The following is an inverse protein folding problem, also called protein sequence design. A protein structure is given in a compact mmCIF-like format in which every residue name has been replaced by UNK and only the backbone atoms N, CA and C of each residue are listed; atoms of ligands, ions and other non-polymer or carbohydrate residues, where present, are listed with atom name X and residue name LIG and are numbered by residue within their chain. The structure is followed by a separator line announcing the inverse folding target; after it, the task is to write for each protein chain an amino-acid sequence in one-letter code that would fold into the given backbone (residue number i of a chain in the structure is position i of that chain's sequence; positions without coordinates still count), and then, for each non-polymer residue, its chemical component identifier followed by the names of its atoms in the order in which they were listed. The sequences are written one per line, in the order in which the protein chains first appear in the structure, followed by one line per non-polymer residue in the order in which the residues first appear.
data_IF_721472151731
#
_entry.id   IF_721472151731
#
_cell.length_a   1.000
_cell.length_b   1.000
_cell.length_c   1.000
_cell.angle_alpha   90.00
_cell.angle_beta   90.00
_cell.angle_gamma   90.00
#
_symmetry.space_group_name_H-M   'P 1'
#
loop_
_entity.id
_entity.type
_entity.pdbx_description
1 polymer ?
#
# COMPACT_ATOMS: atom_id res chain seq x y z
N UNK A 1 10.89 12.41 3.07
CA UNK A 1 9.69 12.90 3.62
C UNK A 1 9.77 11.38 4.62
N UNK A 2 8.81 11.43 6.26
CA UNK A 2 9.01 10.57 6.66
C UNK A 2 8.04 9.51 6.29
N UNK A 3 7.02 9.45 5.56
CA UNK A 3 6.15 8.32 5.47
C UNK A 3 6.97 7.89 4.17
N UNK A 4 7.53 7.99 3.21
CA UNK A 4 8.63 7.00 2.18
C UNK A 4 9.83 6.26 2.95
N UNK A 5 10.16 7.12 3.91
CA UNK A 5 11.32 6.65 4.69
C UNK A 5 10.72 5.30 5.52
N UNK A 6 9.39 5.08 6.31
CA UNK A 6 8.60 4.08 7.17
C UNK A 6 8.36 3.15 5.34
N UNK A 7 8.04 3.38 4.65
CA UNK A 7 7.81 2.92 3.11
C UNK A 7 8.42 1.83 2.97
N UNK A 8 9.73 2.92 2.69
CA UNK A 8 11.17 1.94 2.22
C UNK A 8 11.51 0.83 3.14
N UNK A 9 10.99 0.70 4.67
CA UNK A 9 11.47 0.00 5.69
C UNK A 9 10.43 -1.52 5.60
N UNK A 10 9.22 -0.81 5.62
CA UNK A 10 8.06 -1.72 5.57
C UNK A 10 8.58 -2.88 4.09
N UNK A 11 9.24 -2.34 2.90
CA UNK A 11 9.28 -2.88 2.21
C UNK A 11 10.75 -3.79 2.26
N UNK A 12 11.78 -3.03 3.25
CA UNK A 12 12.77 -4.17 3.57
C UNK A 12 12.43 -5.09 4.23
N UNK A 13 11.50 -5.10 4.96
CA UNK A 13 11.17 -6.30 6.01
C UNK A 13 10.41 -7.31 5.10
N UNK A 14 9.32 -6.80 3.95
CA UNK A 14 9.06 -7.63 3.08
C UNK A 14 9.82 -8.22 2.40
N UNK A 15 11.04 -7.76 2.04
CA UNK A 15 11.94 -8.92 1.78
C UNK A 15 12.62 -10.07 2.31
N UNK A 16 13.00 -9.56 3.70
CA UNK A 16 13.04 -10.79 4.83
C UNK A 16 12.33 -11.27 5.30
N UNK A 17 10.93 -11.34 4.68
CA UNK A 17 9.60 -12.29 5.55
C UNK A 17 9.33 -12.14 6.52
N UNK A 18 9.57 -10.37 7.18
CA UNK A 18 9.48 -9.63 8.41
C UNK A 18 7.62 -9.40 8.24
N UNK A 19 6.70 -9.83 7.98
CA UNK A 19 5.61 -9.61 8.11
C UNK A 19 4.89 -8.80 8.67
N UNK A 20 4.62 -8.97 10.29
CA UNK A 20 4.75 -7.96 11.24
C UNK A 20 5.00 -6.78 11.33
N UNK A 21 6.49 -7.12 11.35
CA UNK A 21 7.22 -5.71 11.02
C UNK A 21 6.85 -4.55 9.76
N UNK A 22 6.86 -5.64 8.63
CA UNK A 22 6.23 -4.66 7.46
C UNK A 22 5.09 -3.86 7.81
N UNK A 23 4.12 -4.67 7.82
CA UNK A 23 2.49 -4.25 8.64
C UNK A 23 2.75 -2.54 9.42
N UNK A 24 3.36 -3.41 10.71
CA UNK A 24 3.45 -1.66 10.98
C UNK A 24 4.12 -0.47 10.54
N UNK A 25 5.10 -0.81 10.05
CA UNK A 25 6.00 0.18 9.23
C UNK A 25 4.68 0.97 8.01
N UNK A 26 3.98 0.17 7.17
CA UNK A 26 3.20 0.42 6.51
C UNK A 26 1.80 0.80 6.94
N UNK A 27 1.11 1.03 8.23
CA UNK A 27 0.10 1.74 8.85
C UNK A 27 0.66 2.84 8.93
N UNK A 28 2.30 2.90 9.85
CA UNK A 28 2.64 4.16 10.05
C UNK A 28 3.01 5.08 8.99
N UNK A 29 3.56 4.41 7.63
CA UNK A 29 3.86 5.26 6.36
C UNK A 29 2.41 5.80 5.75
N UNK A 30 1.28 5.14 6.08
CA UNK A 30 0.23 5.69 5.61
C UNK A 30 -0.61 6.85 6.64
N UNK A 31 -0.27 6.45 7.69
CA UNK A 31 -0.65 7.90 8.43
C UNK A 31 0.46 8.70 8.11
N UNK A 32 1.43 9.14 8.00
CA UNK A 32 2.72 10.32 7.60
C UNK A 32 2.43 11.09 5.97
N UNK A 33 2.12 10.04 5.30
CA UNK A 33 1.90 10.11 3.98
C UNK A 33 0.19 10.62 4.10
N UNK A 34 -0.50 10.66 4.55
CA UNK A 34 -1.61 11.59 5.31
C UNK A 34 -1.58 13.01 5.94
N UNK A 35 -0.61 13.02 6.57
CA UNK A 35 -0.23 14.07 7.47
C UNK A 35 0.58 15.03 6.27
N UNK A 36 1.65 14.33 5.78
CA UNK A 36 2.47 15.14 4.81
C UNK A 36 1.71 15.38 3.92
N UNK A 37 0.57 15.17 3.43
CA UNK A 37 -0.34 14.83 1.88
C UNK A 37 0.82 14.35 0.90
N UNK A 38 1.67 13.51 0.93
CA UNK A 38 2.24 13.08 0.18
C UNK A 38 1.08 11.79 -0.37
N UNK A 39 0.76 12.06 -1.48
CA UNK A 39 -0.37 11.15 -2.05
C UNK A 39 0.45 9.90 -2.85
N UNK A 40 1.82 10.29 -3.25
CA UNK A 40 2.48 8.86 -4.20
C UNK A 40 2.78 8.00 -3.14
N UNK A 41 3.12 8.54 -1.98
CA UNK A 41 3.62 7.19 -1.23
C UNK A 41 2.41 6.70 -0.40
N UNK A 42 1.34 7.62 -0.16
CA UNK A 42 0.13 7.30 0.28
C UNK A 42 -0.68 5.72 -0.90
N UNK A 43 -0.86 6.00 -1.86
CA UNK A 43 -1.19 5.33 -2.75
C UNK A 43 -0.12 3.85 -2.62
N UNK A 44 1.26 4.21 -2.95
CA UNK A 44 2.03 2.61 -2.60
C UNK A 44 2.06 2.09 -1.90
N UNK A 45 1.63 2.90 -0.22
CA UNK A 45 1.30 1.98 1.05
C UNK A 45 0.33 1.28 0.93
N UNK A 46 -0.94 2.41 0.68
CA UNK A 46 -2.24 1.49 0.22
C UNK A 46 -2.14 0.27 -0.46
N UNK A 47 -1.43 -0.05 -1.37
CA UNK A 47 -1.36 -1.04 -2.61
C UNK A 47 -0.87 -2.16 -2.24
N UNK A 48 0.67 -2.05 -1.16
CA UNK A 48 1.52 -2.95 -0.58
C UNK A 48 0.94 -3.20 0.35
N UNK A 49 -0.13 -2.55 1.27
CA UNK A 49 -0.77 -3.28 2.55
C UNK A 49 -2.06 -3.51 2.49
N UNK A 50 -2.42 -3.23 1.21
CA UNK A 50 -3.38 -4.21 0.16
C UNK A 50 -3.42 -5.75 0.08
N UNK A 51 -1.60 -5.73 -0.54
CA UNK A 51 -1.27 -6.92 -1.06
C UNK A 51 -0.72 -8.00 0.57
N UNK A 52 -0.45 -7.30 0.89
CA UNK A 52 0.06 -7.87 2.36
C UNK A 52 -1.10 -8.27 3.08
N UNK A 53 -2.13 -7.69 3.30
CA UNK A 53 -3.45 -8.13 3.94
C UNK A 53 -3.86 -9.48 3.08
N UNK A 54 -3.98 -9.36 1.77
CA UNK A 54 -4.40 -10.53 0.91
C UNK A 54 -3.62 -11.79 1.15
N UNK A 55 -2.64 -11.50 0.93
CA UNK A 55 -1.17 -12.39 1.46
C UNK A 55 -1.77 -13.31 2.59
N UNK A 56 -1.60 -12.32 3.93
CA UNK A 56 -2.06 -13.34 5.08
C UNK A 56 -3.39 -13.98 5.15
N UNK A 57 -4.45 -13.72 4.08
CA UNK A 57 -5.67 -14.07 3.84
C UNK A 57 -6.58 -13.31 4.70
N UNK A 58 -6.39 -12.01 4.71
CA UNK A 58 -7.27 -10.82 5.50
C UNK A 58 -8.12 -10.19 4.10
N UNK A 59 -8.68 -10.83 3.13
CA UNK A 59 -9.34 -10.12 2.39
C UNK A 59 -9.74 -9.05 2.38
N UNK A 60 -11.04 -9.30 3.18
CA UNK A 60 -12.21 -8.54 4.12
C UNK A 60 -11.69 -6.93 4.35
N UNK A 61 -10.49 -7.02 4.87
CA UNK A 61 -9.35 -5.87 5.51
C UNK A 61 -8.48 -5.19 4.13
N UNK A 62 -8.71 -6.01 3.69
CA UNK A 62 -7.58 -5.78 2.17
C UNK A 62 -8.32 -4.87 1.44
N UNK A 63 -9.77 -5.30 0.79
CA UNK A 63 -10.59 -4.50 -0.10
C UNK A 63 -10.58 -2.73 0.02
N UNK A 64 -10.70 -1.86 1.30
CA UNK A 64 -11.25 -0.57 1.29
C UNK A 64 -9.84 0.07 0.63
N UNK A 65 -8.69 -0.95 1.16
CA UNK A 65 -7.19 -0.05 0.78
C UNK A 65 -7.56 -0.35 -0.66
N UNK A 66 -7.34 -1.54 -1.42
CA UNK A 66 -7.01 -1.60 -2.70
C UNK A 66 -8.38 -0.57 -3.66
N UNK A 67 -9.21 -0.49 -3.23
CA UNK A 67 -10.55 0.46 -3.33
C UNK A 67 -10.30 1.79 -3.73
N UNK A 68 -9.05 2.54 -2.56
CA UNK A 68 -8.47 3.61 -2.65
C UNK A 68 -7.60 4.04 -3.71
N UNK A 69 -6.95 2.55 -4.12
CA UNK A 69 -5.91 3.08 -4.81
C UNK A 69 -6.63 3.02 -6.31
N UNK A 70 -7.52 1.96 -6.47
CA UNK A 70 -8.15 1.70 -7.71
C UNK A 70 -8.79 3.06 -8.46
N UNK A 71 -9.23 4.09 -6.98
CA UNK A 71 -10.23 4.94 -7.49
C UNK A 71 -8.81 6.40 -7.32
N UNK A 72 -7.61 6.12 -7.90
CA UNK A 72 -6.89 7.34 -7.84
C UNK A 72 -6.60 7.51 -9.38
N UNK A 73 -7.13 9.14 -9.27
CA UNK A 73 -6.91 9.24 -10.97
C UNK A 73 -5.76 10.23 -10.94
N UNK A 74 -4.52 9.96 -12.20
CA UNK A 74 -3.59 10.97 -12.53
C UNK A 74 -3.21 11.02 -13.71
N UNK A 75 -3.18 12.08 -14.19
CA UNK A 75 -2.54 12.78 -16.09
C UNK A 75 -1.54 11.50 -15.83
N UNK A 76 -0.25 10.91 -15.26
CA UNK A 76 0.87 10.97 -15.13
C UNK A 76 1.10 9.23 -14.71
N UNK A 77 1.85 8.43 -15.05
CA UNK A 77 1.61 6.83 -15.40
C UNK A 77 2.23 6.21 -13.96
N UNK A 78 2.96 7.48 -13.09
CA UNK A 78 3.67 7.07 -11.82
C UNK A 78 2.88 6.12 -11.14
N UNK A 79 2.05 5.57 -10.85
CA UNK A 79 1.05 4.48 -10.26
C UNK A 79 0.05 4.16 -10.57
N UNK A 80 0.58 3.70 -12.33
CA UNK A 80 0.09 2.69 -13.16
C UNK A 80 -0.16 1.11 -12.81
N UNK A 81 1.37 0.90 -12.22
CA UNK A 81 1.46 -0.65 -11.47
C UNK A 81 0.31 -1.01 -10.03
N UNK A 82 0.40 0.07 -9.39
CA UNK A 82 -0.52 -0.25 -8.13
C UNK A 82 -1.52 0.10 -8.54
N UNK A 83 -2.44 0.60 -9.45
CA UNK A 83 -3.83 0.57 -9.71
C UNK A 83 -3.80 -0.60 -10.49
N UNK A 84 -3.09 -1.10 -11.71
CA UNK A 84 -3.33 -2.42 -11.93
C UNK A 84 -3.16 -3.93 -10.86
N UNK A 85 -2.50 -3.38 -10.46
CA UNK A 85 -2.34 -4.67 -9.21
C UNK A 85 -3.28 -4.54 -8.19
N UNK A 86 -4.04 -3.63 -7.50
CA UNK A 86 -4.80 -3.36 -6.85
C UNK A 86 -6.18 -3.81 -7.22
N UNK A 87 -6.37 -3.42 -8.74
CA UNK A 87 -7.09 -4.32 -9.93
C UNK A 87 -7.21 -5.69 -9.55
N UNK A 88 -6.49 -6.34 -10.07
CA UNK A 88 -6.31 -7.72 -10.18
C UNK A 88 -6.39 -8.35 -8.67
N UNK A 89 -5.95 -7.69 -7.32
CA UNK A 89 -6.06 -8.05 -6.00
C UNK A 89 -7.65 -8.79 -6.03
N UNK A 90 -8.28 -6.98 -6.65
CA UNK A 90 -10.07 -6.97 -6.07
C UNK A 90 -10.67 -8.20 -6.65
N UNK A 91 -10.10 -8.67 -8.16
CA UNK A 91 -10.67 -9.82 -8.96
C UNK A 91 -10.81 -11.27 -7.86
N UNK A 92 -10.21 -11.16 -6.76
CA UNK A 92 -9.96 -12.19 -5.83
C UNK A 92 -10.54 -12.31 -4.38
N UNK A 93 -10.85 -10.92 -4.69
CA UNK A 93 -12.00 -10.84 -3.11
C UNK A 93 -13.17 -10.59 -3.11
#
# INVERSE_FOLDING_TARGET
MEAQNEFNKALKYLDFGKLEKSEECLKKAIQLAENENDTITLIKAFCCYGDLLCFMGKKVEAKPYLERVVSYKSDDDVLDYEVSRAKELLLDI
#
